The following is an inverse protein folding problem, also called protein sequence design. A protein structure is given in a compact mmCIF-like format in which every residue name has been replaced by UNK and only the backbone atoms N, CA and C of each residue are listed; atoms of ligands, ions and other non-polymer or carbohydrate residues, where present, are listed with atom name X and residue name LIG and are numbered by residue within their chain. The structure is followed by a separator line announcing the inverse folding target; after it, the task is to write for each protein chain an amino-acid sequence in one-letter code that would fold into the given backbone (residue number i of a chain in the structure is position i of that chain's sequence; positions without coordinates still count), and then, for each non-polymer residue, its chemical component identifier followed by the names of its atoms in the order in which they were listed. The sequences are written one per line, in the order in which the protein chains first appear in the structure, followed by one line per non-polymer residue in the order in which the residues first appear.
data_IF_119227608276
#
_entry.id   IF_119227608276
#
_cell.length_a   1.000
_cell.length_b   1.000
_cell.length_c   1.000
_cell.angle_alpha   90.00
_cell.angle_beta   90.00
_cell.angle_gamma   90.00
#
_symmetry.space_group_name_H-M   'P 1'
#
loop_
_entity.id
_entity.type
_entity.pdbx_description
1 polymer ?
#
# COMPACT_ATOMS: atom_id res chain seq x y z
N UNK A 1 -1.49 21.79 11.13
CA UNK A 1 -1.57 23.74 11.59
C UNK A 1 -2.15 23.94 12.71
N UNK A 2 -1.79 24.79 13.54
CA UNK A 2 -2.20 25.17 14.78
C UNK A 2 -2.87 26.50 14.50
N UNK A 3 -4.23 26.04 15.62
CA UNK A 3 -5.40 26.54 15.87
C UNK A 3 -5.51 27.05 17.29
N UNK A 4 -6.13 28.02 17.95
CA UNK A 4 -6.02 28.93 18.60
C UNK A 4 -7.52 29.39 19.21
N UNK A 5 -8.20 29.13 20.22
CA UNK A 5 -10.07 29.27 20.45
C UNK A 5 -9.52 29.65 22.07
N UNK A 6 -10.46 30.55 22.10
CA UNK A 6 -11.25 31.23 23.48
C UNK A 6 -12.76 30.57 23.51
N UNK A 7 -12.80 30.06 24.48
CA UNK A 7 -14.57 29.94 25.35
C UNK A 7 -14.64 30.18 27.01
N UNK A 8 -15.84 30.54 26.96
CA UNK A 8 -16.32 30.55 28.05
C UNK A 8 -16.89 29.57 28.89
N UNK A 9 -16.44 29.13 30.25
CA UNK A 9 -17.22 27.85 30.92
C UNK A 9 -18.88 28.43 31.47
N UNK A 10 -19.48 27.61 31.94
CA UNK A 10 -21.35 28.21 32.13
C UNK A 10 -21.25 28.93 33.58
N UNK A 11 -19.57 29.15 34.01
CA UNK A 11 -19.59 29.49 35.40
C UNK A 11 -18.82 30.94 34.88
N UNK A 12 -18.39 31.43 33.52
CA UNK A 12 -18.02 32.87 33.40
C UNK A 12 -16.69 32.63 33.10
N UNK A 13 -16.21 32.16 33.08
CA UNK A 13 -14.89 31.61 33.12
C UNK A 13 -14.42 31.63 31.55
N UNK A 14 -13.40 32.79 30.90
CA UNK A 14 -12.82 32.58 30.04
C UNK A 14 -11.23 31.50 29.97
N UNK A 15 -11.59 31.09 28.94
CA UNK A 15 -10.14 29.92 28.51
C UNK A 15 -9.88 29.12 27.34
N UNK A 16 -7.80 29.63 27.14
CA UNK A 16 -7.27 29.37 26.19
C UNK A 16 -7.37 28.42 25.74
N UNK A 17 -7.33 27.74 24.77
CA UNK A 17 -7.06 26.44 23.80
C UNK A 17 -6.21 26.55 22.16
N UNK A 18 -4.92 25.56 22.68
CA UNK A 18 -4.16 26.23 21.66
C UNK A 18 -4.39 23.96 21.24
N UNK A 19 -4.38 23.90 19.70
CA UNK A 19 -4.90 22.48 19.11
C UNK A 19 -4.11 22.61 18.34
N UNK A 20 -3.68 21.41 17.73
CA UNK A 20 -2.58 21.06 16.57
C UNK A 20 -3.94 19.92 15.78
N UNK A 21 -4.05 20.66 14.50
CA UNK A 21 -4.59 20.24 13.71
C UNK A 21 -3.87 19.15 12.56
N UNK A 22 -3.48 17.87 12.17
CA UNK A 22 -2.51 17.16 12.11
C UNK A 22 -3.01 17.08 10.82
N UNK A 23 -2.31 16.92 9.68
CA UNK A 23 -2.56 16.43 8.21
C UNK A 23 -2.23 15.45 8.42
N UNK A 24 -0.87 14.63 8.69
CA UNK A 24 -1.11 13.41 9.01
C UNK A 24 -0.16 12.84 10.09
N UNK A 25 -0.29 11.63 10.84
CA UNK A 25 0.44 11.52 11.65
C UNK A 25 1.10 9.77 11.85
N UNK A 26 2.08 9.25 12.63
CA UNK A 26 2.48 8.27 12.31
C UNK A 26 3.09 7.97 13.89
N UNK A 27 3.33 6.57 13.86
CA UNK A 27 4.49 5.86 15.16
C UNK A 27 5.57 6.35 15.06
N UNK A 28 6.43 6.94 16.16
CA UNK A 28 7.95 6.99 16.17
C UNK A 28 8.55 5.62 16.34
N UNK A 29 9.40 5.61 15.12
CA UNK A 29 10.78 3.87 14.90
C UNK A 29 11.34 4.24 15.66
N UNK A 30 11.84 5.57 15.92
CA UNK A 30 13.59 5.78 16.84
C UNK A 30 13.56 4.47 17.91
N UNK A 31 13.15 3.86 18.73
CA UNK A 31 13.29 2.58 19.47
C UNK A 31 12.36 1.64 19.61
N UNK A 32 11.17 1.28 18.86
CA UNK A 32 9.81 0.77 18.65
C UNK A 32 10.18 0.48 17.23
N UNK A 33 9.15 -0.92 17.04
CA UNK A 33 9.26 -1.37 15.86
C UNK A 33 7.47 -1.22 15.78
N UNK A 34 6.86 -1.33 14.29
CA UNK A 34 5.63 -0.84 14.10
C UNK A 34 4.93 -2.45 13.48
N UNK A 35 3.74 -2.71 13.00
CA UNK A 35 3.61 -3.48 11.82
C UNK A 35 2.26 -2.48 11.57
N UNK A 36 2.28 -2.24 9.76
CA UNK A 36 1.37 -1.07 9.44
C UNK A 36 0.85 -2.53 8.36
N UNK A 37 -0.20 -2.40 8.21
CA UNK A 37 -1.60 -2.49 7.49
C UNK A 37 -1.90 -1.71 6.56
N UNK A 38 -1.88 -1.70 5.52
CA UNK A 38 -2.89 -0.76 4.13
C UNK A 38 -4.14 -1.08 4.15
N UNK A 39 -5.28 -0.20 4.73
CA UNK A 39 -6.57 -0.57 4.62
C UNK A 39 -6.49 -0.04 2.65
N UNK A 40 -7.25 -1.28 2.28
CA UNK A 40 -7.71 -0.74 0.71
C UNK A 40 -8.80 -0.05 0.52
N UNK A 41 -8.68 1.46 -0.48
CA UNK A 41 -9.87 2.44 -0.20
C UNK A 41 -10.64 1.52 -1.23
N UNK A 42 -12.12 1.10 -0.92
CA UNK A 42 -12.97 0.57 -1.54
C UNK A 42 -13.73 1.70 -2.17
N UNK A 43 -13.40 1.76 -3.23
CA UNK A 43 -14.09 3.05 -4.14
C UNK A 43 -12.82 3.53 -5.73
N UNK A 44 -12.69 2.22 -6.75
CA UNK A 44 -11.97 2.00 -8.15
C UNK A 44 -12.17 1.37 -8.68
N UNK A 45 -13.49 0.67 -9.33
CA UNK A 45 -14.22 0.04 -9.49
C UNK A 45 -13.21 -1.04 -11.08
N UNK A 46 -12.52 -1.96 -11.81
CA UNK A 46 -12.23 -2.20 -12.39
C UNK A 46 -12.26 -1.36 -13.85
N UNK A 47 -11.39 -1.13 -14.60
CA UNK A 47 -11.10 -1.12 -16.16
C UNK A 47 -10.17 -0.93 -16.87
N UNK A 48 -9.60 -2.18 -17.55
CA UNK A 48 -8.46 -1.59 -18.70
C UNK A 48 -7.24 -2.46 -17.71
N UNK A 49 -6.71 -3.45 -18.12
CA UNK A 49 -6.61 -4.07 -20.09
C UNK A 49 -5.45 -3.37 -20.27
N UNK A 50 -4.49 -3.63 -20.33
CA UNK A 50 -2.98 -2.84 -20.76
C UNK A 50 -1.75 -3.92 -19.92
N UNK A 51 -1.69 -4.75 -20.63
CA UNK A 51 -0.44 -5.80 -20.59
C UNK A 51 0.55 -4.79 -21.02
N UNK A 52 1.69 -4.69 -20.57
CA UNK A 52 3.03 -3.78 -20.58
C UNK A 52 3.69 -4.92 -20.86
N UNK A 53 4.03 -5.44 -22.68
CA UNK A 53 4.48 -6.29 -23.33
C UNK A 53 5.08 -5.88 -24.47
N UNK A 54 5.70 -4.50 -24.62
CA UNK A 54 6.06 -3.45 -25.29
C UNK A 54 7.80 -4.04 -25.65
N UNK A 55 8.02 -4.69 -26.68
CA UNK A 55 10.01 -4.85 -26.50
C UNK A 55 9.71 -6.27 -27.12
N UNK A 56 9.92 -6.35 -28.50
CA UNK A 56 9.20 -7.32 -29.55
C UNK A 56 11.12 -7.58 -30.27
N UNK A 57 11.66 -8.42 -29.96
CA UNK A 57 12.76 -8.87 -30.52
C UNK A 57 13.34 -10.20 -30.20
N UNK A 58 13.65 -11.55 -31.39
CA UNK A 58 14.42 -12.52 -31.18
C UNK A 58 13.20 -13.31 -31.57
N UNK A 59 12.78 -14.01 -32.68
CA UNK A 59 14.00 -15.21 -33.95
C UNK A 59 13.16 -16.30 -33.47
N UNK A 60 12.59 -16.18 -34.56
CA UNK A 60 12.53 -17.77 -35.00
C UNK A 60 11.67 -18.70 -35.27
N UNK A 61 11.00 -19.24 -35.93
CA UNK A 61 11.10 -20.88 -36.80
C UNK A 61 9.67 -21.18 -35.73
N UNK A 62 8.83 -21.20 -36.77
CA UNK A 62 7.95 -22.64 -36.57
C UNK A 62 8.11 -23.92 -36.41
N UNK A 63 7.88 -24.78 -35.86
CA UNK A 63 7.35 -26.23 -35.76
C UNK A 63 6.59 -26.88 -34.90
N UNK A 64 5.71 -27.56 -34.55
CA UNK A 64 5.74 -28.38 -34.05
C UNK A 64 5.30 -28.89 -32.51
N UNK A 65 3.82 -29.45 -32.25
CA UNK A 65 3.28 -29.73 -31.01
C UNK A 65 4.06 -30.69 -30.11
N UNK A 66 4.68 -30.56 -29.17
CA UNK A 66 4.99 -31.73 -28.19
C UNK A 66 4.67 -30.95 -27.14
N UNK A 67 4.20 -31.84 -26.16
CA UNK A 67 3.60 -31.71 -24.75
C UNK A 67 4.85 -31.79 -23.99
N UNK A 68 4.88 -31.24 -22.52
CA UNK A 68 5.80 -30.61 -21.84
C UNK A 68 5.70 -32.00 -21.14
N UNK A 69 7.33 -32.80 -20.98
CA UNK A 69 7.69 -33.75 -20.40
C UNK A 69 7.35 -33.47 -18.80
N UNK A 70 6.93 -34.55 -18.35
CA UNK A 70 6.96 -33.74 -16.68
C UNK A 70 8.36 -34.09 -15.82
N UNK A 71 8.98 -32.86 -15.17
CA UNK A 71 10.23 -33.16 -14.99
C UNK A 71 9.94 -33.42 -13.43
N UNK A 72 9.72 -34.97 -13.34
CA UNK A 72 10.53 -35.63 -12.01
C UNK A 72 11.72 -34.96 -11.68
N UNK A 73 11.72 -34.01 -11.28
CA UNK A 73 13.37 -33.87 -11.09
C UNK A 73 13.41 -34.58 -9.39
N UNK A 74 13.93 -35.66 -9.86
CA UNK A 74 14.82 -36.73 -8.91
C UNK A 74 14.89 -36.39 -7.37
N UNK A 75 13.77 -36.48 -6.51
CA UNK A 75 13.77 -36.49 -5.20
C UNK A 75 15.12 -37.59 -4.72
N UNK A 76 15.75 -37.10 -3.65
CA UNK A 76 15.67 -37.57 -2.50
C UNK A 76 15.63 -36.01 -1.80
N UNK A 77 14.31 -36.63 -0.88
CA UNK A 77 14.46 -35.92 0.37
C UNK A 77 15.48 -35.91 1.52
N UNK A 78 16.21 -34.89 2.23
CA UNK A 78 16.91 -35.12 2.98
C UNK A 78 16.71 -34.31 4.13
#
# INVERSE_FOLDING_TARGET
RLEQREYETKEGEKRNVVEIVADEIGPSLRWARAEVERIARDGGGSSGGGSNAGGGNSGGSSSGSRAPDPVYGDEEPF
#
